data_IF_694841766997
#
_entry.id   IF_694841766997
#
_cell.length_a   1.000
_cell.length_b   1.000
_cell.length_c   1.000
_cell.angle_alpha   90.00
_cell.angle_beta   90.00
_cell.angle_gamma   90.00
#
_symmetry.space_group_name_H-M   'P 1'
#
loop_
_entity.id
_entity.type
_entity.pdbx_description
1 polymer ?
#
# COMPACT_ATOMS: atom_id res chain seq x y z
N UNK A 1 -5.29 24.74 2.48
CA UNK A 1 -4.90 23.39 2.38
C UNK A 1 -4.73 22.75 3.91
N UNK A 2 -3.65 23.85 4.84
CA UNK A 2 -2.98 23.23 6.18
C UNK A 2 -4.37 22.93 6.92
N UNK A 3 -5.18 23.64 6.98
CA UNK A 3 -6.43 23.65 8.49
C UNK A 3 -7.18 22.51 7.96
N UNK A 4 -7.44 22.19 6.71
CA UNK A 4 -8.64 20.89 6.05
C UNK A 4 -7.93 19.67 6.44
N UNK A 5 -6.58 19.76 5.96
CA UNK A 5 -5.56 18.89 6.09
C UNK A 5 -5.73 17.72 7.80
N UNK A 6 -5.24 19.20 8.95
CA UNK A 6 -5.28 18.60 10.23
C UNK A 6 -6.33 18.56 11.06
N UNK A 7 -7.58 18.96 10.36
CA UNK A 7 -8.44 18.90 10.67
C UNK A 7 -8.91 17.13 10.42
N UNK A 8 -8.93 16.66 9.46
CA UNK A 8 -9.30 15.20 8.80
C UNK A 8 -7.96 14.42 9.79
N UNK A 9 -6.44 14.59 9.64
CA UNK A 9 -5.84 13.65 9.98
C UNK A 9 -5.84 13.61 11.98
N UNK A 10 -6.24 14.61 12.48
CA UNK A 10 -7.26 14.42 13.92
C UNK A 10 -7.92 13.83 13.84
N UNK A 11 -9.16 13.77 13.38
CA UNK A 11 -10.23 12.59 13.34
C UNK A 11 -9.78 11.15 13.26
N UNK A 12 -8.97 11.02 12.13
CA UNK A 12 -8.85 10.02 11.72
C UNK A 12 -7.86 9.43 12.95
N UNK A 13 -6.53 9.95 13.36
CA UNK A 13 -5.80 9.42 14.41
C UNK A 13 -6.52 9.20 15.60
N UNK A 14 -7.93 10.02 16.30
CA UNK A 14 -8.63 9.50 17.19
C UNK A 14 -9.29 8.91 17.07
N UNK A 15 -10.08 8.63 16.37
CA UNK A 15 -11.20 7.51 15.70
C UNK A 15 -11.17 6.08 15.29
N UNK A 16 -9.75 6.41 14.24
CA UNK A 16 -9.46 5.29 13.87
C UNK A 16 -8.83 4.17 14.79
N UNK A 17 -9.45 3.09 14.72
CA UNK A 17 -8.90 2.10 15.83
C UNK A 17 -7.89 1.58 14.92
N UNK A 18 -7.07 0.62 15.66
CA UNK A 18 -5.81 -0.57 15.05
C UNK A 18 -6.47 -1.31 14.39
N UNK A 19 -5.97 -1.68 13.49
CA UNK A 19 -6.60 -2.66 12.42
C UNK A 19 -7.08 -4.01 12.84
N UNK A 20 -5.88 -4.39 14.04
CA UNK A 20 -6.21 -5.67 14.95
C UNK A 20 -7.40 -5.35 15.67
N UNK A 21 -7.66 -4.59 16.28
CA UNK A 21 -9.27 -4.14 17.28
C UNK A 21 -10.55 -4.40 16.02
N UNK A 22 -10.60 -3.90 14.62
CA UNK A 22 -11.58 -4.08 13.88
C UNK A 22 -11.64 -5.38 13.70
N UNK A 23 -10.65 -6.58 13.37
CA UNK A 23 -10.20 -7.96 13.61
C UNK A 23 -10.85 -8.68 14.45
N UNK A 24 -10.70 -8.18 15.94
CA UNK A 24 -11.35 -9.06 16.92
C UNK A 24 -12.68 -8.80 17.13
N UNK A 25 -13.10 -7.24 16.95
CA UNK A 25 -14.65 -6.99 16.85
C UNK A 25 -15.14 -7.65 15.65
N UNK A 26 -14.77 -7.69 14.46
CA UNK A 26 -15.33 -8.47 13.28
C UNK A 26 -15.40 -10.14 14.12
N UNK A 27 -14.51 -10.34 14.43
CA UNK A 27 -14.55 -12.14 14.61
C UNK A 27 -15.63 -12.11 15.87
N UNK A 28 -15.64 -11.32 16.72
CA UNK A 28 -16.97 -11.68 17.67
C UNK A 28 -18.28 -11.44 17.30
N UNK A 29 -18.56 -10.54 16.34
CA UNK A 29 -19.22 -9.45 15.92
C UNK A 29 -20.24 -11.06 14.98
N UNK A 30 -19.33 -11.82 14.04
CA UNK A 30 -19.02 -12.98 13.20
C UNK A 30 -19.84 -14.12 13.84
N UNK A 31 -18.95 -14.30 15.24
CA UNK A 31 -19.30 -15.03 16.29
C UNK A 31 -21.10 -15.01 16.45
N UNK A 32 -21.26 -13.61 17.33
CA UNK A 32 -22.74 -13.95 17.59
C UNK A 32 -23.62 -13.69 16.77
N UNK A 33 -23.82 -13.61 15.15
CA UNK A 33 -24.03 -13.05 14.44
C UNK A 33 -24.58 -14.81 14.26
N UNK A 34 -23.38 -15.91 13.87
CA UNK A 34 -23.54 -17.04 13.08
C UNK A 34 -24.27 -17.52 14.27
N UNK A 35 -24.22 -17.30 15.88
CA UNK A 35 -25.20 -18.53 17.02
C UNK A 35 -26.40 -17.85 16.81
N UNK A 36 -26.68 -16.40 16.26
CA UNK A 36 -28.12 -15.83 16.63
C UNK A 36 -29.11 -16.74 15.24
N UNK A 37 -28.40 -16.86 13.76
CA UNK A 37 -29.02 -17.33 12.95
C UNK A 37 -29.21 -19.48 13.27
N UNK A 38 -28.95 -19.39 14.19
CA UNK A 38 -29.25 -20.87 15.10
C UNK A 38 -28.00 -21.82 14.38
N UNK A 39 -27.05 -21.57 14.23
CA UNK A 39 -25.52 -22.16 14.30
C UNK A 39 -25.25 -22.82 15.79
N UNK A 40 -24.83 -24.10 16.14
CA UNK A 40 -24.31 -24.02 17.57
C UNK A 40 -22.84 -23.56 17.58
N UNK A 41 -22.41 -22.91 18.99
CA UNK A 41 -21.54 -22.15 19.00
C UNK A 41 -20.25 -23.06 18.85
N UNK A 42 -20.21 -24.42 18.81
CA UNK A 42 -19.22 -25.20 18.03
C UNK A 42 -19.00 -25.20 16.95
N UNK A 43 -20.01 -25.17 16.38
CA UNK A 43 -19.98 -25.56 14.72
C UNK A 43 -19.33 -24.36 13.87
N UNK A 44 -19.40 -22.95 14.93
CA UNK A 44 -19.03 -21.31 14.29
C UNK A 44 -17.23 -21.38 14.88
N UNK A 45 -17.13 -21.90 16.06
CA UNK A 45 -15.89 -21.94 15.85
C UNK A 45 -14.94 -22.91 15.29
N UNK A 46 -15.46 -23.90 14.42
CA UNK A 46 -15.14 -25.22 13.66
C UNK A 46 -14.84 -24.61 12.60
N UNK A 47 -15.58 -23.81 12.15
CA UNK A 47 -16.11 -23.12 10.44
C UNK A 47 -14.96 -22.18 10.68
N UNK A 48 -14.60 -21.05 11.94
CA UNK A 48 -13.89 -20.12 11.94
C UNK A 48 -12.08 -20.80 12.00
N UNK A 49 -11.82 -21.63 12.63
CA UNK A 49 -10.70 -22.48 12.81
C UNK A 49 -10.15 -23.32 11.37
N UNK A 50 -11.22 -23.98 10.65
CA UNK A 50 -10.99 -24.54 9.46
C UNK A 50 -10.52 -23.46 8.78
N UNK A 51 -11.23 -22.27 8.90
CA UNK A 51 -11.40 -21.12 7.49
C UNK A 51 -9.07 -20.44 7.84
N UNK A 52 -9.20 -20.30 9.27
CA UNK A 52 -7.82 -19.89 9.51
C UNK A 52 -6.43 -20.02 8.96
N UNK A 53 -6.34 -21.76 8.45
CA UNK A 53 -5.29 -22.09 7.73
C UNK A 53 -4.94 -21.84 5.75
N UNK A 54 -6.43 -21.34 5.47
CA UNK A 54 -6.82 -21.06 4.17
C UNK A 54 -6.13 -20.17 4.05
N UNK A 55 -5.56 -18.57 4.81
CA UNK A 55 -5.25 -17.73 4.27
C UNK A 55 -4.04 -17.82 4.46
N UNK A 56 -3.07 -18.58 4.88
CA UNK A 56 -1.97 -18.80 5.44
C UNK A 56 -0.81 -18.40 4.49
N UNK A 57 -1.30 -19.32 2.91
CA UNK A 57 0.00 -19.06 2.29
C UNK A 57 -0.02 -17.86 1.67
N UNK A 58 -1.44 -17.11 1.50
CA UNK A 58 -1.97 -15.90 1.04
C UNK A 58 -1.10 -14.70 1.67
N UNK A 59 -0.81 -15.11 3.18
CA UNK A 59 -0.41 -14.11 3.75
C UNK A 59 1.11 -14.41 4.38
N UNK A 60 2.22 -15.42 3.72
CA UNK A 60 3.04 -15.95 3.62
C UNK A 60 3.94 -15.37 2.16
N UNK A 61 3.00 -15.12 1.40
CA UNK A 61 3.27 -15.04 -0.17
C UNK A 61 3.48 -13.28 0.02
N UNK A 62 2.10 -13.05 0.30
CA UNK A 62 2.46 -10.92 0.87
C UNK A 62 3.31 -10.96 1.46
N UNK A 63 3.67 -11.18 2.50
CA UNK A 63 4.58 -10.82 3.45
C UNK A 63 6.17 -10.67 3.04
N UNK A 64 6.53 -12.55 2.30
CA UNK A 64 7.59 -12.24 1.00
C UNK A 64 7.64 -11.43 0.22
N UNK A 65 6.68 -11.00 -0.39
CA UNK A 65 6.66 -9.66 -1.70
C UNK A 65 6.58 -8.38 -1.27
N UNK A 66 6.35 -8.03 0.27
CA UNK A 66 6.49 -6.84 0.58
C UNK A 66 7.76 -6.28 1.43
N UNK A 67 8.66 -7.93 1.91
CA UNK A 67 9.94 -7.90 2.19
C UNK A 67 10.56 -7.82 1.38
N UNK A 68 10.43 -8.47 0.17
CA UNK A 68 11.39 -8.66 -1.13
C UNK A 68 11.25 -7.39 -1.99
N UNK A 69 10.00 -6.67 -2.25
CA UNK A 69 9.59 -5.55 -2.77
C UNK A 69 10.88 -4.53 -1.71
N UNK A 70 11.04 -4.44 -0.63
CA UNK A 70 11.25 -3.52 0.31
C UNK A 70 13.05 -3.74 -0.05
N UNK A 71 13.36 -4.81 0.24
CA UNK A 71 14.99 -5.27 -0.43
C UNK A 71 15.77 -4.79 -1.51
N UNK A 72 14.85 -4.93 -2.19
CA UNK A 72 15.32 -4.60 -4.10
C UNK A 72 15.10 -2.99 -4.21
N UNK A 73 14.42 -2.40 -3.59
CA UNK A 73 14.08 -1.05 -3.38
C UNK A 73 15.49 -0.25 -3.23
N UNK A 74 15.81 -0.78 -1.89
CA UNK A 74 16.94 -0.45 -0.78
C UNK A 74 17.86 -0.79 -1.61
N UNK A 75 18.70 -2.06 -2.81
CA UNK A 75 19.79 -1.95 -3.32
C UNK A 75 20.15 -0.54 -4.10
N UNK A 76 21.82 -1.11 -4.13
CA UNK A 76 22.49 0.41 -4.47
C UNK A 76 21.79 0.57 -5.89
N UNK A 77 21.95 -0.22 -7.23
CA UNK A 77 21.60 -0.49 -8.34
C UNK A 77 20.46 0.59 -8.32
N UNK A 78 19.40 0.00 -8.00
CA UNK A 78 17.93 -0.02 -8.55
C UNK A 78 17.65 1.86 -7.37
N UNK A 79 18.26 1.68 -6.31
CA UNK A 79 18.63 3.50 -6.38
C UNK A 79 18.95 4.09 -6.89
N UNK A 80 20.33 3.81 -7.49
CA UNK A 80 21.13 4.97 -8.49
C UNK A 80 19.71 5.16 -10.01
N UNK A 81 19.69 4.16 -10.62
CA UNK A 81 18.49 4.18 -11.42
C UNK A 81 17.03 4.93 -11.01
N UNK A 82 16.28 4.86 -9.93
CA UNK A 82 15.80 6.08 -9.45
C UNK A 82 16.22 6.85 -9.16
N UNK A 83 17.26 7.38 -8.98
CA UNK A 83 17.96 8.76 -8.64
C UNK A 83 18.21 9.42 -10.16
N UNK A 84 18.76 8.61 -10.57
CA UNK A 84 19.08 8.92 -12.03
C UNK A 84 17.80 9.54 -13.27
N UNK A 85 16.79 8.99 -12.50
CA UNK A 85 15.62 9.14 -13.43
C UNK A 85 14.93 10.41 -12.85
N UNK A 86 15.59 10.87 -12.20
CA UNK A 86 15.04 12.38 -11.95
C UNK A 86 15.84 13.75 -12.28
N UNK A 87 16.73 13.09 -13.25
CA UNK A 87 17.57 14.14 -14.25
C UNK A 87 16.66 14.15 -15.38
N UNK A 88 15.88 13.37 -16.06
CA UNK A 88 14.61 13.39 -16.68
C UNK A 88 13.70 14.61 -16.93
N UNK A 89 12.81 14.70 -16.29
CA UNK A 89 11.92 16.20 -16.06
C UNK A 89 12.88 17.62 -16.56
N UNK A 90 12.06 18.27 -17.37
CA UNK A 90 12.75 19.77 -17.92
C UNK A 90 11.95 20.51 -16.99
N UNK A 91 10.82 20.28 -16.82
CA UNK A 91 9.95 21.46 -16.13
C UNK A 91 8.46 20.65 -14.94
N UNK A 92 7.90 21.85 -14.57
CA UNK A 92 7.39 21.45 -13.06
C UNK A 92 6.39 20.36 -13.83
N UNK A 93 5.28 20.13 -15.03
CA UNK A 93 4.49 18.93 -15.38
C UNK A 93 4.90 17.63 -15.27
N UNK A 94 6.50 18.12 -16.35
CA UNK A 94 6.99 16.72 -15.84
C UNK A 94 7.17 16.13 -15.06
N UNK A 95 7.81 16.98 -13.76
CA UNK A 95 8.25 16.21 -12.84
C UNK A 95 7.10 15.65 -12.00
N UNK A 96 5.85 16.23 -12.15
CA UNK A 96 4.46 15.69 -11.59
C UNK A 96 4.21 14.58 -12.44
N UNK A 97 4.19 14.20 -13.47
CA UNK A 97 3.90 13.31 -14.71
C UNK A 97 4.83 12.35 -14.76
N UNK A 98 6.21 11.99 -14.74
CA UNK A 98 7.08 11.44 -14.65
C UNK A 98 7.18 10.47 -13.14
N UNK A 99 6.80 11.14 -12.10
CA UNK A 99 6.80 10.59 -10.83
C UNK A 99 5.13 9.88 -10.71
N UNK A 100 4.98 9.70 -11.24
CA UNK A 100 3.47 9.35 -11.30
C UNK A 100 3.79 7.81 -12.25
N UNK A 101 4.43 8.08 -13.18
CA UNK A 101 4.30 7.21 -14.25
C UNK A 101 5.86 6.04 -13.82
N UNK A 102 6.34 6.66 -13.29
CA UNK A 102 7.78 6.01 -12.32
C UNK A 102 6.82 5.01 -11.11
N UNK A 103 5.89 5.55 -10.28
CA UNK A 103 5.61 4.74 -9.57
C UNK A 103 4.52 4.11 -9.82
N UNK A 104 3.75 4.18 -10.73
CA UNK A 104 2.93 3.12 -11.52
C UNK A 104 3.33 1.88 -12.25
N UNK A 105 5.02 2.06 -13.32
CA UNK A 105 5.34 1.12 -13.24
C UNK A 105 6.50 -0.07 -11.56
N UNK A 106 6.51 0.84 -10.93
CA UNK A 106 7.25 0.15 -10.14
C UNK A 106 5.80 -0.81 -9.37
N UNK A 107 4.84 -0.31 -9.68
CA UNK A 107 3.69 -0.65 -8.54
C UNK A 107 2.86 -1.88 -9.73
N UNK A 108 3.29 -1.77 -10.80
CA UNK A 108 3.00 -2.86 -11.77
C UNK A 108 3.73 -4.42 -11.68
N UNK A 109 4.84 -4.12 -11.45
CA UNK A 109 5.72 -4.97 -10.81
C UNK A 109 5.45 -5.96 -9.56
N UNK A 110 5.53 -5.20 -8.36
CA UNK A 110 5.16 -5.37 -7.46
C UNK A 110 4.80 -4.63 -6.45
N UNK A 111 3.34 -4.37 -5.92
CA UNK A 111 3.28 -3.18 -4.76
C UNK A 111 3.61 -3.34 -3.65
N UNK A 112 4.47 -4.43 -3.33
CA UNK A 112 5.01 -4.19 -2.64
C UNK A 112 6.79 -2.78 -2.51
N UNK A 113 7.11 -3.60 -3.72
CA UNK A 113 8.14 -2.43 -4.69
C UNK A 113 7.56 -1.54 -4.99
N UNK A 114 6.24 -0.97 -5.34
CA UNK A 114 5.60 0.60 -5.88
C UNK A 114 5.65 0.76 -5.01
N UNK A 115 5.19 0.75 -3.48
CA UNK A 115 5.38 1.79 -2.32
C UNK A 115 6.51 1.72 -2.18
N UNK A 116 7.35 1.41 -1.51
CA UNK A 116 8.99 1.88 -1.46
C UNK A 116 9.54 3.35 -2.40
N UNK A 117 9.45 2.15 -3.54
CA UNK A 117 10.01 2.96 -4.97
C UNK A 117 8.97 4.39 -5.18
N UNK A 118 8.19 3.90 -5.00
CA UNK A 118 7.13 5.60 -5.23
C UNK A 118 7.75 6.89 -3.55
N UNK A 119 7.80 6.11 -2.48
CA UNK A 119 8.55 7.47 -1.60
C UNK A 119 9.56 7.60 -1.90
N UNK A 120 10.58 7.09 -2.68
CA UNK A 120 12.47 6.87 -2.65
C UNK A 120 11.81 8.47 -3.97
N UNK A 121 11.45 8.09 -5.06
CA UNK A 121 11.14 8.73 -6.39
C UNK A 121 10.61 10.03 -5.96
N UNK A 122 9.28 10.23 -5.11
CA UNK A 122 8.70 11.16 -4.80
C UNK A 122 9.89 12.20 -3.88
N UNK A 123 10.76 11.69 -3.03
CA UNK A 123 11.58 12.14 -2.28
C UNK A 123 12.54 13.05 -2.99
N UNK A 124 13.22 12.08 -4.22
CA UNK A 124 14.21 12.49 -4.66
C UNK A 124 14.25 13.30 -5.52
N UNK A 125 13.13 13.46 -6.52
CA UNK A 125 12.36 14.50 -7.14
C UNK A 125 12.04 15.47 -6.58
N UNK A 126 11.86 15.83 -5.55
CA UNK A 126 11.38 17.04 -4.63
C UNK A 126 12.83 17.79 -4.07
N UNK A 127 14.27 16.54 -3.76
CA UNK A 127 15.39 16.95 -3.58
C UNK A 127 15.80 17.97 -4.73
N UNK A 128 15.91 16.92 -5.88
CA UNK A 128 16.70 17.31 -6.99
C UNK A 128 15.75 18.87 -7.91
N UNK A 129 14.46 18.97 -7.54
CA UNK A 129 13.95 19.99 -8.24
C UNK A 129 13.09 21.08 -6.88
N UNK A 130 14.11 21.21 -5.95
CA UNK A 130 13.84 22.02 -4.81
C UNK A 130 13.40 23.53 -5.58
N UNK A 131 12.11 23.52 -4.90
CA UNK A 131 11.43 25.12 -5.35
C UNK A 131 11.13 25.68 -6.91
N UNK A 132 10.58 23.98 -7.25
CA UNK A 132 10.12 24.18 -8.79
C UNK A 132 8.87 23.68 -8.50
N UNK A 133 8.35 22.62 -7.89
CA UNK A 133 7.46 21.74 -7.08
C UNK A 133 7.05 21.84 -5.94
N UNK A 134 5.86 22.08 -5.33
CA UNK A 134 5.11 21.69 -3.91
C UNK A 134 5.51 20.42 -3.66
N UNK A 135 6.63 19.52 -2.65
CA UNK A 135 6.89 18.83 -2.16
C UNK A 135 5.53 17.20 -1.58
N UNK A 136 4.71 18.11 -1.03
CA UNK A 136 2.96 17.48 -0.85
C UNK A 136 2.50 16.55 -1.78
N UNK A 137 2.61 17.97 -2.79
CA UNK A 137 2.10 16.95 -4.41
C UNK A 137 2.79 15.95 -5.16
N UNK A 138 4.13 16.27 -4.93
CA UNK A 138 4.66 14.82 -5.60
C UNK A 138 4.92 13.38 -4.52
N UNK A 139 4.17 14.05 -3.36
CA UNK A 139 3.56 12.91 -2.26
C UNK A 139 2.50 12.23 -2.84
N UNK A 140 1.37 13.18 -3.13
CA UNK A 140 0.21 12.51 -3.85
C UNK A 140 0.27 12.39 -5.13
N UNK A 141 0.95 12.62 -5.89
CA UNK A 141 1.28 12.22 -7.19
C UNK A 141 1.99 10.83 -7.39
N UNK A 142 2.81 10.11 -6.48
CA UNK A 142 3.73 9.45 -6.24
C UNK A 142 2.28 7.97 -5.91
N UNK A 143 1.65 8.66 -4.72
CA UNK A 143 0.38 7.76 -4.47
C UNK A 143 -0.66 7.58 -5.71
N UNK A 144 -1.18 8.72 -6.20
CA UNK A 144 -1.82 8.04 -7.48
C UNK A 144 -1.09 7.29 -8.24
N UNK A 145 0.04 7.62 -8.90
CA UNK A 145 0.86 6.13 -9.23
C UNK A 145 0.34 5.32 -8.80
N UNK A 146 0.56 4.82 -7.25
CA UNK A 146 0.29 3.79 -6.79
C UNK A 146 -0.97 3.14 -7.07
N UNK A 147 -2.18 3.57 -7.42
CA UNK A 147 -3.59 3.00 -7.47
C UNK A 147 -3.47 1.68 -8.30
N UNK A 148 -2.62 1.90 -9.48
CA UNK A 148 -2.73 0.82 -10.69
C UNK A 148 -2.30 -0.54 -10.07
N UNK A 149 -1.65 -0.97 -8.91
CA UNK A 149 -0.94 -1.75 -8.18
C UNK A 149 -1.82 -3.44 -8.16
N UNK A 150 -3.10 -3.31 -8.25
CA UNK A 150 -4.17 -3.95 -8.43
C UNK A 150 -4.24 -4.89 -9.88
N UNK A 151 -3.96 -4.09 -10.48
CA UNK A 151 -3.87 -4.36 -12.25
C UNK A 151 -1.97 -5.42 -12.49
N UNK A 152 -1.60 -5.02 -11.39
CA UNK A 152 0.11 -5.40 -11.41
C UNK A 152 0.38 -7.10 -11.49
N UNK A 153 1.35 -7.71 -11.82
CA UNK A 153 1.56 -8.83 -11.60
C UNK A 153 1.52 -9.76 -10.11
N UNK A 154 1.81 -8.66 -9.48
CA UNK A 154 1.70 -8.78 -7.73
C UNK A 154 0.33 -8.71 -6.69
N UNK A 155 -0.81 -8.41 -8.03
CA UNK A 155 -2.03 -8.20 -7.49
C UNK A 155 -2.56 -9.16 -6.25
N UNK A 156 -3.94 -8.70 -5.00
CA UNK A 156 -4.17 -9.87 -4.45
C UNK A 156 -5.17 -10.61 -4.71
N UNK A 157 -6.15 -10.00 -5.79
CA UNK A 157 -7.12 -10.61 -6.42
C UNK A 157 -6.95 -11.98 -7.38
N UNK A 158 -5.70 -11.53 -8.39
CA UNK A 158 -5.15 -12.45 -9.18
C UNK A 158 -4.24 -14.07 -8.28
N UNK A 159 -4.01 -13.04 -6.99
CA UNK A 159 -3.17 -14.55 -6.06
C UNK A 159 -4.32 -15.20 -5.23
N UNK A 160 -5.13 -14.68 -4.81
CA UNK A 160 -6.47 -15.13 -3.96
C UNK A 160 -7.14 -16.34 -4.88
N UNK A 161 -7.41 -16.06 -6.15
CA UNK A 161 -7.98 -16.63 -6.87
C UNK A 161 -7.32 -18.28 -8.25
N UNK A 162 -5.99 -17.92 -8.01
CA UNK A 162 -5.10 -18.80 -8.55
C UNK A 162 -4.60 -19.94 -7.77
#
# INVERSE_FOLDING_TARGET
>A
MRLIARFFTRITERYVPDAFIFLVLLTILVFVLGVAVGTSPRDVLDMWGNGYFTIFEFTAQSTLMLVMGFALANTPPVHKALRWFTRVPRNEIQIIVLTVLMTMVCSWISWGFGLIAGGIVAREMGIAHRGKVHYPLLVAASYSGFLVWHAGYGGAIPQLIA
#
